data_IF_021048729985
#
_entry.id   IF_021048729985
#
_cell.length_a   1.000
_cell.length_b   1.000
_cell.length_c   1.000
_cell.angle_alpha   90.00
_cell.angle_beta   90.00
_cell.angle_gamma   90.00
#
_symmetry.space_group_name_H-M   'P 1'
#
loop_
_entity.id
_entity.type
_entity.pdbx_description
1 polymer ?
#
# COMPACT_ATOMS: atom_id res chain seq x y z
N UNK A 1 8.97 4.33 11.54
CA UNK A 1 8.03 4.28 10.36
C UNK A 1 8.88 4.67 8.93
N UNK A 2 8.54 4.14 8.29
CA UNK A 2 8.90 4.46 6.62
C UNK A 2 7.55 5.24 5.77
N UNK A 3 7.81 5.97 5.04
CA UNK A 3 6.96 6.78 4.59
C UNK A 3 7.09 6.11 2.97
N UNK A 4 6.20 5.82 2.20
CA UNK A 4 5.66 5.65 0.67
C UNK A 4 4.84 6.40 0.18
N UNK A 5 5.28 7.03 -1.33
CA UNK A 5 4.58 7.94 -2.05
C UNK A 5 3.39 6.78 -2.57
N UNK A 6 2.18 7.28 -2.75
CA UNK A 6 0.56 6.56 -3.06
C UNK A 6 1.06 6.76 -5.06
N UNK A 7 1.74 7.93 -5.60
CA UNK A 7 1.91 8.08 -6.51
C UNK A 7 2.40 6.59 -7.36
N UNK A 8 3.84 5.74 -6.28
CA UNK A 8 4.20 4.57 -7.15
C UNK A 8 3.36 3.63 -7.34
N UNK A 9 2.18 3.89 -6.84
CA UNK A 9 1.00 2.94 -7.32
C UNK A 9 1.79 1.30 -6.44
N UNK A 10 2.51 1.03 -5.69
CA UNK A 10 2.83 0.17 -4.75
C UNK A 10 2.01 -0.89 -3.78
N UNK A 11 2.20 -1.71 -3.72
CA UNK A 11 1.45 -2.34 -2.55
C UNK A 11 0.65 -1.69 -1.67
N UNK A 12 1.78 -1.16 -0.47
CA UNK A 12 1.39 -0.24 0.16
C UNK A 12 0.72 0.69 0.27
N UNK A 13 0.60 1.31 -0.84
CA UNK A 13 -1.00 2.36 -1.16
C UNK A 13 -2.36 2.05 -1.41
N UNK A 14 -2.10 0.46 -2.27
CA UNK A 14 -3.30 -0.29 -2.69
C UNK A 14 -4.59 -0.81 -1.77
N UNK A 15 -5.35 -0.58 -1.42
CA UNK A 15 -6.79 -0.97 -1.24
C UNK A 15 -6.38 -2.55 -0.78
N UNK A 16 -6.56 -3.46 -1.59
CA UNK A 16 -6.29 -4.78 -2.21
C UNK A 16 -5.33 -5.36 -1.23
N UNK A 17 -4.53 -4.68 -0.39
CA UNK A 17 -2.86 -4.74 0.36
C UNK A 17 -3.45 -5.24 1.77
N UNK A 18 -3.47 -6.42 2.29
CA UNK A 18 -3.52 -6.82 3.68
C UNK A 18 -2.68 -6.50 5.15
N UNK A 19 -1.68 -5.98 4.13
CA UNK A 19 -0.64 -6.00 5.49
C UNK A 19 -0.77 -4.61 6.50
N UNK A 20 0.38 -4.30 7.38
CA UNK A 20 -0.10 -3.14 8.33
C UNK A 20 0.80 -2.13 7.88
N UNK A 21 -0.09 -1.12 7.77
CA UNK A 21 -0.09 0.19 7.36
C UNK A 21 -0.93 1.53 8.35
N UNK A 22 -0.38 2.74 8.11
CA UNK A 22 -1.51 3.52 8.22
C UNK A 22 -1.21 4.67 7.04
N UNK A 23 -2.09 5.99 7.37
CA UNK A 23 -1.62 7.21 6.69
C UNK A 23 -0.49 8.02 6.87
N UNK A 24 0.50 8.33 6.00
CA UNK A 24 0.89 9.05 6.52
C UNK A 24 1.21 10.67 6.87
N UNK A 25 2.08 10.83 7.81
CA UNK A 25 1.71 12.09 8.06
C UNK A 25 2.39 13.50 7.10
N UNK A 26 2.52 12.91 5.76
CA UNK A 26 2.55 14.01 4.82
C UNK A 26 1.87 13.26 3.64
N UNK A 27 0.99 14.86 2.90
CA UNK A 27 0.05 14.53 2.01
C UNK A 27 0.31 13.40 0.88
N UNK A 28 -0.47 12.34 0.56
CA UNK A 28 -0.38 11.31 -0.58
C UNK A 28 0.83 10.49 0.06
N UNK A 29 1.05 10.31 1.16
CA UNK A 29 1.64 9.10 1.76
C UNK A 29 1.19 7.82 2.70
N UNK A 30 1.60 6.93 2.77
CA UNK A 30 1.22 5.70 3.58
C UNK A 30 2.51 4.99 4.69
N UNK A 31 2.30 5.46 5.71
CA UNK A 31 3.37 4.87 6.94
C UNK A 31 3.34 3.38 7.04
N UNK A 32 4.59 2.75 6.69
CA UNK A 32 4.49 1.08 7.26
C UNK A 32 5.77 0.96 8.65
N UNK A 33 5.79 -0.12 9.08
CA UNK A 33 6.74 -0.19 10.34
C UNK A 33 8.69 -0.67 9.53
N UNK A 34 8.60 -1.46 8.48
CA UNK A 34 9.34 -1.67 7.70
C UNK A 34 9.51 -1.82 6.16
N UNK A 35 11.05 -2.06 6.01
CA UNK A 35 10.57 -2.42 4.32
C UNK A 35 10.12 -3.76 3.80
N UNK A 36 10.50 -4.48 4.98
CA UNK A 36 10.26 -6.20 4.88
C UNK A 36 8.88 -6.41 5.24
N UNK A 37 8.27 -5.54 5.77
CA UNK A 37 6.07 -5.94 5.81
C UNK A 37 5.83 -6.37 4.91
N UNK A 38 5.06 -7.33 4.82
CA UNK A 38 4.08 -8.44 4.32
C UNK A 38 2.75 -8.48 4.85
N UNK A 39 1.64 -8.88 3.34
CA UNK A 39 0.71 -8.61 3.39
C UNK A 39 -0.06 -9.44 2.14
N UNK A 40 -0.67 -9.72 2.09
CA UNK A 40 -1.44 -10.99 0.95
C UNK A 40 -2.31 -9.81 -0.13
N UNK A 41 -2.24 -10.09 -1.35
CA UNK A 41 -3.29 -9.57 -2.10
C UNK A 41 -4.30 -10.31 -2.28
N UNK A 42 -5.70 -9.46 -2.27
CA UNK A 42 -6.93 -9.68 -2.31
C UNK A 42 -7.88 -8.84 -3.36
N UNK A 43 -7.82 -9.74 -4.16
CA UNK A 43 -8.46 -9.13 -5.19
C UNK A 43 -7.67 -8.54 -6.58
N UNK A 44 -6.72 -8.60 -6.09
CA UNK A 44 -5.60 -7.64 -7.39
C UNK A 44 -4.95 -8.45 -8.03
N UNK A 45 -4.17 -8.63 -9.40
CA UNK A 45 -3.60 -8.49 -9.68
C UNK A 45 -2.24 -9.69 -9.40
N UNK A 46 -2.40 -9.91 -8.20
CA UNK A 46 -1.50 -11.26 -7.97
C UNK A 46 -2.52 -12.13 -6.41
N UNK A 47 -3.62 -11.91 -6.84
CA UNK A 47 -4.80 -11.98 -5.79
C UNK A 47 -4.30 -13.94 -5.10
N UNK A 48 -4.46 -14.06 -3.86
CA UNK A 48 -3.66 -14.97 -3.22
C UNK A 48 -1.99 -15.07 -2.85
N UNK A 49 -1.52 -13.72 -3.37
CA UNK A 49 -0.12 -13.88 -3.33
C UNK A 49 0.29 -13.15 -1.76
N UNK A 50 1.60 -13.65 -1.51
CA UNK A 50 2.11 -12.46 -0.31
C UNK A 50 2.80 -11.71 -0.96
N UNK A 51 3.23 -10.32 -0.58
CA UNK A 51 3.68 -8.93 -1.09
C UNK A 51 4.09 -8.36 -0.28
N UNK A 52 5.67 -7.80 -0.31
CA UNK A 52 6.18 -6.69 0.48
C UNK A 52 5.19 -5.40 -0.04
N UNK A 53 5.07 -4.71 1.41
CA UNK A 53 4.94 -3.34 0.89
C UNK A 53 5.44 -2.46 -0.13
N UNK A 54 6.32 -2.67 -0.62
CA UNK A 54 6.78 -1.82 -1.61
C UNK A 54 7.35 -2.46 -3.15
N UNK A 55 6.11 -3.65 -2.85
CA UNK A 55 5.99 -4.47 -4.57
C UNK A 55 5.64 -3.67 -5.32
N UNK A 56 5.96 -4.14 -6.75
CA UNK A 56 4.51 -3.46 -7.74
C UNK A 56 2.81 -4.52 -7.50
N UNK A 57 2.47 -3.31 -8.02
CA UNK A 57 1.18 -3.70 -8.10
C UNK A 57 0.46 -3.77 -9.83
N UNK A 58 -0.26 -4.79 -9.63
CA UNK A 58 -0.30 -5.33 -11.13
C UNK A 58 -1.79 -4.79 -11.34
N UNK A 59 -2.93 -4.42 -10.13
CA UNK A 59 -4.08 -3.83 -10.59
C UNK A 59 -4.47 -2.89 -9.39
N UNK A 60 -3.51 -1.96 -9.42
CA UNK A 60 -4.08 -1.08 -8.02
C UNK A 60 -4.94 -0.39 -7.95
N UNK A 61 -5.05 -0.10 -6.92
CA UNK A 61 -6.65 0.54 -6.31
C UNK A 61 -5.78 1.60 -5.06
N UNK A 62 -6.47 2.96 -5.39
CA UNK A 62 -6.10 3.67 -4.29
C UNK A 62 -6.52 3.57 -2.65
N UNK A 63 -6.11 3.07 -1.53
CA UNK A 63 -6.12 3.05 -0.57
C UNK A 63 -7.22 3.93 0.12
N UNK A 64 -8.45 3.55 0.49
CA UNK A 64 -9.17 4.59 0.61
C UNK A 64 -9.39 5.46 2.57
N UNK A 65 -8.52 4.74 3.38
CA UNK A 65 -8.25 5.16 4.28
C UNK A 65 -7.21 6.47 4.21
N UNK A 66 -6.91 6.52 3.36
CA UNK A 66 -6.52 8.06 2.73
C UNK A 66 -7.47 9.19 2.59
N UNK A 67 -6.82 10.44 2.67
CA UNK A 67 -7.98 11.69 2.69
C UNK A 67 -7.82 11.28 1.18
N UNK A 68 -9.48 12.34 0.78
CA UNK A 68 -9.58 12.49 -0.98
C UNK A 68 -8.50 12.93 -1.57
N UNK A 69 -8.06 13.04 -2.56
CA UNK A 69 -7.23 14.57 -3.37
C UNK A 69 -8.64 15.14 -3.37
N UNK A 70 -7.68 16.70 -2.95
CA UNK A 70 -8.07 17.94 -3.11
C UNK A 70 -7.63 18.63 -4.37
#
# INVERSE_FOLDING_TARGET
MLLQAVDRKRCASCQRWTGPRCPGELPETVAIESETVSGLCQGGGWHGSERRARSACGHWLRWQALPPLS
#
